data_IF_606848786309
#
_entry.id   IF_606848786309
#
_cell.length_a   1.000
_cell.length_b   1.000
_cell.length_c   1.000
_cell.angle_alpha   90.00
_cell.angle_beta   90.00
_cell.angle_gamma   90.00
#
_symmetry.space_group_name_H-M   'P 1'
#
loop_
_entity.id
_entity.type
_entity.pdbx_description
1 polymer ?
#
# COMPACT_ATOMS: atom_id res chain seq x y z
N UNK A 1 11.68 -15.43 -3.45
CA UNK A 1 12.15 -14.71 -2.09
C UNK A 1 11.46 -15.21 -0.62
N UNK A 2 12.56 -15.48 0.47
CA UNK A 2 12.08 -15.74 1.79
C UNK A 2 10.99 -14.57 2.32
N UNK A 3 10.39 -15.33 2.47
CA UNK A 3 9.28 -13.88 3.44
C UNK A 3 9.92 -13.00 4.40
N UNK A 4 9.69 -11.86 4.52
CA UNK A 4 10.12 -10.97 5.53
C UNK A 4 9.34 -10.15 6.39
N UNK A 5 8.84 -11.25 7.09
CA UNK A 5 8.02 -11.21 8.82
C UNK A 5 9.10 -10.19 9.29
N UNK A 6 8.28 -8.64 9.81
CA UNK A 6 8.56 -7.96 10.54
C UNK A 6 8.78 -8.64 11.89
N UNK A 7 9.72 -8.47 12.30
CA UNK A 7 10.56 -9.16 13.62
C UNK A 7 9.62 -8.20 15.12
N UNK A 8 8.81 -7.80 14.88
CA UNK A 8 8.13 -6.80 15.71
C UNK A 8 6.11 -7.02 16.07
N UNK A 9 6.04 -8.06 15.04
CA UNK A 9 4.73 -8.40 14.77
C UNK A 9 3.63 -7.64 14.93
N UNK A 10 3.74 -6.22 14.70
CA UNK A 10 3.25 -5.12 14.48
C UNK A 10 2.13 -5.23 13.08
N UNK A 11 0.62 -4.76 13.26
CA UNK A 11 0.20 -4.51 12.07
C UNK A 11 0.28 -3.74 11.25
N UNK A 12 0.97 -4.03 9.73
CA UNK A 12 1.27 -3.27 8.59
C UNK A 12 0.40 -3.03 7.71
N UNK A 13 0.47 -2.04 6.93
CA UNK A 13 -0.58 -1.53 5.72
C UNK A 13 -0.42 -3.01 4.70
N UNK A 14 -1.49 -3.51 3.93
CA UNK A 14 -1.66 -4.17 3.18
C UNK A 14 -1.70 -3.54 1.96
N UNK A 15 -2.82 -2.18 2.13
CA UNK A 15 -3.50 -1.54 1.26
C UNK A 15 -4.05 -0.94 1.82
N UNK A 16 -5.05 0.23 0.65
CA UNK A 16 -5.91 0.52 1.15
C UNK A 16 -6.66 0.48 -0.69
N UNK A 17 -8.32 -0.26 -0.19
CA UNK A 17 -9.03 -0.82 -1.35
C UNK A 17 -10.25 0.41 -0.95
N UNK A 18 -10.27 1.42 -2.31
CA UNK A 18 -11.91 1.99 -2.23
C UNK A 18 -13.24 1.17 -2.58
N UNK A 19 -14.33 1.07 -1.37
CA UNK A 19 -14.73 0.06 -1.78
C UNK A 19 -16.33 0.46 -2.05
N UNK A 20 -17.29 0.61 -2.68
CA UNK A 20 -18.26 1.01 -3.39
C UNK A 20 -19.82 -0.06 -2.31
N UNK A 21 -20.17 0.45 -1.72
CA UNK A 21 -21.09 -0.02 -0.66
C UNK A 21 -21.86 -0.84 -1.30
N UNK A 22 -22.74 -0.76 -2.41
CA UNK A 22 -24.00 -0.95 -2.79
C UNK A 22 -23.35 -1.72 -4.84
N UNK A 23 -22.29 -1.96 -5.01
CA UNK A 23 -21.82 -2.42 -5.97
C UNK A 23 -20.38 -3.09 -6.03
N UNK A 24 -20.13 -3.54 -7.64
CA UNK A 24 -18.03 -4.39 -7.32
C UNK A 24 -17.41 -2.89 -6.66
N UNK A 25 -16.15 -3.45 -5.95
CA UNK A 25 -15.43 -3.10 -5.73
C UNK A 25 -14.49 -2.22 -7.21
N UNK A 26 -14.28 -0.86 -7.18
CA UNK A 26 -13.53 0.02 -7.74
C UNK A 26 -12.09 -0.93 -8.22
N UNK A 27 -11.73 -1.23 -9.42
CA UNK A 27 -10.50 -1.13 -9.47
C UNK A 27 -10.17 -1.00 -11.00
N UNK A 28 -8.61 -0.76 -11.11
CA UNK A 28 -8.22 0.13 -11.98
C UNK A 28 -9.00 1.27 -12.89
N UNK A 29 -9.36 2.38 -12.18
CA UNK A 29 -10.00 3.12 -12.58
C UNK A 29 -9.54 4.46 -13.58
N UNK A 30 -8.40 4.58 -13.39
CA UNK A 30 -7.41 5.44 -14.45
C UNK A 30 -6.04 4.65 -14.88
N UNK A 31 -5.40 5.16 -16.09
CA UNK A 31 -4.20 4.84 -16.82
C UNK A 31 -3.19 5.55 -16.30
N UNK A 32 -3.30 6.38 -15.23
CA UNK A 32 -2.39 6.53 -14.10
C UNK A 32 -1.14 6.43 -13.73
N UNK A 33 0.13 6.58 -14.55
CA UNK A 33 0.96 5.81 -13.68
C UNK A 33 1.41 6.30 -12.61
N UNK A 34 1.81 5.55 -11.30
CA UNK A 34 2.48 6.16 -9.83
C UNK A 34 3.14 6.82 -10.29
N UNK A 35 3.58 8.14 -9.73
CA UNK A 35 4.21 9.22 -10.08
C UNK A 35 5.52 8.97 -8.55
N UNK A 36 6.49 8.77 -7.99
CA UNK A 36 7.58 8.62 -7.33
C UNK A 36 7.83 9.59 -6.45
N UNK A 37 7.79 10.25 -7.37
CA UNK A 37 8.48 12.02 -6.72
C UNK A 37 7.39 12.48 -6.07
N UNK A 38 6.05 12.30 -6.26
CA UNK A 38 5.00 12.70 -5.14
C UNK A 38 4.59 12.24 -4.00
N UNK A 39 5.81 11.35 -3.65
CA UNK A 39 5.13 10.40 -2.46
C UNK A 39 6.73 10.04 -1.52
N UNK A 40 7.78 10.86 -2.05
CA UNK A 40 9.24 11.67 -1.38
C UNK A 40 9.17 11.61 -0.24
N UNK A 41 8.11 12.25 0.19
CA UNK A 41 7.93 12.83 2.01
C UNK A 41 7.57 12.23 2.41
N UNK A 42 6.80 10.93 2.64
CA UNK A 42 6.49 9.91 2.82
C UNK A 42 6.97 8.89 3.02
N UNK A 43 8.13 8.89 2.38
CA UNK A 43 8.91 7.11 1.99
C UNK A 43 9.42 6.87 3.09
N UNK A 44 9.77 7.60 4.21
CA UNK A 44 10.54 6.94 5.45
C UNK A 44 9.44 6.33 5.95
N UNK A 45 8.07 6.85 6.58
CA UNK A 45 6.93 6.58 6.87
C UNK A 45 6.67 4.82 6.31
N UNK A 46 6.42 5.32 5.13
CA UNK A 46 6.30 3.77 4.19
C UNK A 46 6.65 2.65 4.13
N UNK A 47 7.96 2.95 4.25
CA UNK A 47 9.09 1.74 5.04
C UNK A 47 8.84 1.13 6.20
N UNK A 48 8.49 1.98 7.23
CA UNK A 48 7.87 1.28 8.65
C UNK A 48 6.67 0.72 8.47
N UNK A 49 5.50 1.62 8.39
CA UNK A 49 4.11 1.01 7.90
C UNK A 49 3.27 -0.08 7.25
N UNK A 50 4.13 0.52 5.80
CA UNK A 50 3.42 -0.01 4.52
C UNK A 50 4.82 -1.17 4.10
N UNK A 51 5.67 -1.65 4.81
CA UNK A 51 6.87 -2.81 4.06
C UNK A 51 6.11 -4.22 3.48
N UNK A 52 7.03 -4.49 2.39
CA UNK A 52 6.27 -5.80 1.45
C UNK A 52 6.80 -6.92 2.65
N UNK A 53 6.23 -8.06 2.86
CA UNK A 53 6.42 -8.78 3.97
C UNK A 53 5.92 -10.15 3.27
#
# INVERSE_FOLDING_TARGET
TPCKDPTDKLFTVHGLWPSNLNGPHPENCTNATVNSHRIKTIQAQLKIIWPNV
#
